data_IF_602866252500
#
_entry.id   IF_602866252500
#
_cell.length_a   1.000
_cell.length_b   1.000
_cell.length_c   1.000
_cell.angle_alpha   90.00
_cell.angle_beta   90.00
_cell.angle_gamma   90.00
#
_symmetry.space_group_name_H-M   'P 1'
#
loop_
_entity.id
_entity.type
_entity.pdbx_description
1 polymer ?
#
# COMPACT_ATOMS: atom_id res chain seq x y z
N UNK A 1 9.80 46.13 21.86
CA UNK A 1 8.88 45.34 20.24
C UNK A 1 9.53 44.19 19.58
N UNK A 2 11.01 44.26 19.12
CA UNK A 2 11.82 43.23 19.45
C UNK A 2 12.13 42.10 19.37
N UNK A 3 11.86 42.02 20.48
CA UNK A 3 11.95 41.03 22.09
C UNK A 3 10.62 40.31 22.20
N UNK A 4 9.53 41.03 21.78
CA UNK A 4 8.28 40.08 21.65
C UNK A 4 7.45 39.48 20.29
N UNK A 5 8.51 39.89 19.44
CA UNK A 5 8.37 39.40 18.12
C UNK A 5 9.59 38.42 17.83
N UNK A 6 9.92 37.87 18.85
CA UNK A 6 10.98 37.25 18.70
C UNK A 6 10.53 35.82 19.86
N UNK A 7 9.90 36.14 20.72
CA UNK A 7 8.71 35.56 21.64
C UNK A 7 7.56 35.14 20.88
N UNK A 8 6.47 35.45 20.15
CA UNK A 8 5.80 34.89 19.60
C UNK A 8 6.24 33.81 18.11
N UNK A 9 7.61 34.21 17.92
CA UNK A 9 8.09 33.24 16.76
C UNK A 9 8.29 31.73 17.55
N UNK A 10 8.86 32.06 18.52
CA UNK A 10 9.52 30.93 19.26
C UNK A 10 8.51 30.04 20.26
N UNK A 11 7.10 31.08 20.78
CA UNK A 11 5.33 30.67 20.67
C UNK A 11 5.21 29.86 19.55
N UNK A 12 5.04 30.21 18.40
CA UNK A 12 4.29 29.57 17.44
C UNK A 12 5.50 28.32 16.76
N UNK A 13 6.61 28.64 17.10
CA UNK A 13 7.72 27.40 16.20
C UNK A 13 7.26 26.31 16.89
N UNK A 14 6.94 26.39 18.39
CA UNK A 14 6.80 25.31 19.71
C UNK A 14 5.67 24.94 19.50
N UNK A 15 4.46 25.35 19.09
CA UNK A 15 3.31 25.34 19.20
C UNK A 15 3.05 24.08 17.86
N UNK A 16 3.65 24.63 16.87
CA UNK A 16 3.87 23.35 15.31
C UNK A 16 4.45 22.26 15.98
N UNK A 17 5.62 22.51 16.40
CA UNK A 17 6.93 21.19 17.14
C UNK A 17 5.80 20.48 18.11
N UNK A 18 5.08 20.95 18.69
CA UNK A 18 3.99 20.13 19.90
C UNK A 18 3.20 19.40 19.30
N UNK A 19 2.60 19.68 18.19
CA UNK A 19 1.37 19.02 17.47
C UNK A 19 2.00 17.68 16.88
N UNK A 20 3.00 18.03 15.63
CA UNK A 20 3.86 16.80 15.27
C UNK A 20 4.43 15.69 16.33
N UNK A 21 4.09 15.86 17.28
CA UNK A 21 4.54 14.64 18.49
C UNK A 21 3.87 14.26 18.93
N UNK A 22 2.65 14.10 18.11
CA UNK A 22 1.03 13.13 19.00
C UNK A 22 1.28 11.52 18.26
N UNK A 23 1.30 11.58 16.90
CA UNK A 23 1.49 10.36 16.14
C UNK A 23 2.79 10.61 15.40
N UNK A 24 3.87 9.13 15.90
CA UNK A 24 4.72 9.01 14.74
C UNK A 24 3.38 7.79 13.59
N UNK A 25 4.53 7.65 12.54
CA UNK A 25 4.03 6.78 11.27
C UNK A 25 5.63 6.10 11.38
N UNK A 26 6.22 5.82 11.65
CA UNK A 26 8.13 4.68 11.30
C UNK A 26 7.69 3.85 9.96
N UNK A 27 8.62 3.73 9.46
CA UNK A 27 8.98 2.86 8.68
C UNK A 27 10.62 1.79 8.81
N UNK A 28 10.39 0.42 8.38
CA UNK A 28 11.32 0.37 8.74
C UNK A 28 11.44 -1.10 7.70
N UNK A 29 12.37 -1.61 7.60
CA UNK A 29 12.48 -3.18 6.52
C UNK A 29 13.19 -4.09 7.73
N UNK A 30 12.74 -5.28 7.69
CA UNK A 30 13.45 -6.29 8.55
C UNK A 30 13.43 -7.31 7.06
N UNK A 31 14.43 -8.30 6.74
CA UNK A 31 14.96 -9.16 6.07
C UNK A 31 14.91 -11.23 6.56
N UNK A 32 13.71 -11.52 6.24
CA UNK A 32 13.29 -12.62 6.58
C UNK A 32 13.23 -13.56 6.05
N UNK A 33 13.81 -15.22 6.15
CA UNK A 33 14.13 -16.46 5.70
C UNK A 33 13.11 -16.64 5.06
N UNK A 34 12.83 -17.27 3.87
CA UNK A 34 11.74 -17.79 3.41
C UNK A 34 12.36 -18.99 2.61
N UNK A 35 10.77 -19.87 2.01
CA UNK A 35 10.76 -21.08 0.91
C UNK A 35 10.61 -20.15 -0.15
N UNK A 36 11.65 -20.44 -0.70
CA UNK A 36 11.23 -20.10 -2.46
C UNK A 36 10.15 -20.88 -3.28
N UNK A 37 9.06 -19.95 -3.70
CA UNK A 37 8.25 -20.46 -3.97
C UNK A 37 8.27 -20.33 -5.79
N UNK A 38 9.13 -19.57 -6.22
CA UNK A 38 9.15 -18.80 -7.47
C UNK A 38 10.61 -19.56 -8.59
N UNK A 39 9.92 -19.76 -9.77
CA UNK A 39 11.37 -20.16 -10.55
C UNK A 39 12.47 -19.29 -10.84
N UNK A 40 12.00 -18.19 -11.02
CA UNK A 40 12.42 -17.50 -11.23
C UNK A 40 13.79 -16.72 -10.32
N UNK A 41 13.79 -17.15 -9.26
CA UNK A 41 14.91 -17.24 -8.09
C UNK A 41 15.60 -18.80 -8.24
N UNK A 42 16.75 -18.92 -9.53
CA UNK A 42 17.35 -20.13 -9.14
C UNK A 42 17.74 -20.50 -8.35
N UNK A 43 17.85 -21.95 -7.95
CA UNK A 43 18.86 -22.92 -7.30
C UNK A 43 19.10 -22.31 -5.80
N UNK A 44 18.06 -21.74 -5.23
CA UNK A 44 17.81 -21.48 -3.86
C UNK A 44 16.11 -22.14 -2.83
N UNK A 45 16.55 -22.50 -2.00
CA UNK A 45 15.10 -23.29 -1.99
C UNK A 45 14.80 -22.78 -0.47
N UNK A 46 15.40 -21.57 0.01
CA UNK A 46 15.53 -20.66 0.83
C UNK A 46 16.29 -19.53 0.48
N UNK A 47 15.23 -18.29 0.57
CA UNK A 47 15.46 -16.90 -0.17
C UNK A 47 14.95 -15.65 1.25
N UNK A 48 16.03 -14.75 1.12
CA UNK A 48 15.82 -13.49 2.17
C UNK A 48 14.85 -12.37 1.57
N UNK A 49 13.88 -12.49 1.96
CA UNK A 49 12.55 -11.64 1.36
C UNK A 49 12.61 -10.52 2.36
N UNK A 50 12.63 -9.24 2.39
CA UNK A 50 12.53 -7.99 2.53
C UNK A 50 11.18 -7.81 3.00
N UNK A 51 10.98 -7.06 4.14
CA UNK A 51 9.61 -6.81 4.61
C UNK A 51 9.92 -5.22 4.76
N UNK A 52 8.83 -4.79 4.40
CA UNK A 52 8.56 -3.06 5.00
C UNK A 52 7.44 -3.21 6.31
N UNK A 53 7.76 -2.70 7.58
CA UNK A 53 7.03 -2.59 8.63
C UNK A 53 6.82 -0.93 8.61
N UNK A 54 5.47 -0.61 8.68
CA UNK A 54 4.79 0.27 9.18
C UNK A 54 3.91 0.18 10.52
N UNK A 55 5.12 1.18 11.27
CA UNK A 55 4.48 1.49 12.96
C UNK A 55 3.81 2.81 13.34
N UNK A 56 2.52 2.41 13.71
CA UNK A 56 1.68 3.83 14.47
C UNK A 56 1.71 3.93 15.69
N UNK A 57 2.33 4.59 16.34
CA UNK A 57 2.71 5.09 17.33
C UNK A 57 1.53 6.19 18.20
N UNK A 58 0.77 6.07 18.71
CA UNK A 58 0.04 6.77 19.59
C UNK A 58 0.83 7.54 20.81
N UNK A 59 1.92 8.70 20.37
CA UNK A 59 2.57 9.27 21.92
C UNK A 59 1.21 10.70 23.22
N UNK A 60 -0.01 10.18 22.51
CA UNK A 60 -0.95 11.09 23.32
C UNK A 60 -1.56 10.41 24.58
N UNK A 61 -1.89 10.70 25.62
CA UNK A 61 -2.94 10.58 26.78
C UNK A 61 -4.09 10.27 26.04
N UNK A 62 -4.21 10.16 25.05
CA UNK A 62 -5.87 10.12 24.87
C UNK A 62 -6.23 8.77 23.87
N UNK A 63 -6.49 7.88 23.88
CA UNK A 63 -7.34 7.00 22.61
C UNK A 63 -7.48 7.94 21.43
N UNK A 64 -6.91 7.24 20.59
CA UNK A 64 -7.09 7.88 18.86
C UNK A 64 -7.83 6.89 17.80
N UNK A 65 -7.98 7.95 16.96
CA UNK A 65 -7.68 6.38 15.52
C UNK A 65 -8.04 7.68 14.56
N UNK A 66 -7.75 6.73 13.36
CA UNK A 66 -7.13 7.39 12.10
C UNK A 66 -7.86 6.62 10.94
N UNK A 67 -7.66 7.42 9.62
CA UNK A 67 -7.61 6.37 8.49
C UNK A 67 -6.29 5.95 8.76
N UNK A 68 -6.56 4.72 7.78
CA UNK A 68 -4.96 4.20 7.81
C UNK A 68 -4.48 4.77 6.57
N UNK A 69 -3.32 4.99 6.44
CA UNK A 69 -2.11 5.87 5.21
C UNK A 69 -2.44 4.45 3.79
N UNK A 70 -2.15 3.42 3.97
CA UNK A 70 -2.73 1.82 3.70
C UNK A 70 -3.51 1.21 3.99
N UNK A 71 -4.68 0.79 2.97
CA UNK A 71 -5.76 -0.20 3.17
C UNK A 71 -5.22 -1.65 3.37
N UNK A 72 -4.74 -2.12 4.64
CA UNK A 72 -4.07 -3.64 4.28
C UNK A 72 -5.13 -5.01 4.05
N UNK A 73 -5.37 -5.65 3.09
CA UNK A 73 -6.04 -6.61 2.56
C UNK A 73 -5.58 -7.92 2.30
N UNK A 74 -4.27 -7.70 1.97
CA UNK A 74 -3.01 -8.68 2.15
C UNK A 74 -1.61 -8.56 2.13
N UNK A 75 -0.86 -9.22 2.65
CA UNK A 75 0.33 -8.80 3.24
C UNK A 75 1.38 -8.20 1.93
N UNK A 76 0.76 -8.33 0.82
CA UNK A 76 1.60 -7.86 -0.50
C UNK A 76 1.04 -6.30 -0.59
N UNK A 77 2.33 -5.32 -0.93
CA UNK A 77 1.52 -3.63 -0.95
C UNK A 77 0.65 -3.77 -2.12
N UNK A 78 -0.25 -2.66 -2.27
CA UNK A 78 -1.59 -2.47 -3.22
C UNK A 78 -0.43 -1.36 -4.39
N UNK A 79 0.03 -2.24 -5.62
CA UNK A 79 0.43 -1.24 -6.31
C UNK A 79 -0.41 -1.48 -8.02
N UNK A 80 -0.92 -0.04 -8.54
CA UNK A 80 -1.57 -0.16 -9.74
C UNK A 80 -0.68 -0.48 -10.78
N UNK A 81 -1.11 -1.20 -12.27
CA UNK A 81 -0.91 -1.14 -13.15
C UNK A 81 -1.13 0.17 -13.42
N UNK A 82 0.08 0.73 -14.24
CA UNK A 82 0.00 2.10 -14.89
C UNK A 82 -0.09 2.01 -16.68
N UNK A 83 0.26 0.54 -17.27
CA UNK A 83 -0.08 0.83 -18.53
C UNK A 83 -0.21 -0.84 -18.34
N UNK A 84 -1.11 -0.93 -19.64
CA UNK A 84 -1.22 -2.32 -19.90
C UNK A 84 -0.45 -3.26 -21.18
N UNK A 85 0.14 -3.92 -20.72
CA UNK A 85 1.62 -4.06 -21.18
C UNK A 85 0.85 -5.11 -22.41
N UNK A 86 0.14 -4.88 -23.67
CA UNK A 86 -0.39 -5.74 -24.48
C UNK A 86 1.19 -7.10 -24.89
N UNK A 87 1.16 -7.66 -24.04
CA UNK A 87 1.79 -9.10 -24.41
C UNK A 87 0.54 -10.12 -24.84
N UNK A 88 1.00 -10.64 -26.13
CA UNK A 88 0.10 -12.39 -26.16
C UNK A 88 0.64 -13.56 -25.09
N UNK A 89 1.41 -12.63 -24.13
CA UNK A 89 1.95 -14.05 -23.49
C UNK A 89 1.16 -13.98 -21.98
N UNK A 90 1.68 -15.31 -21.45
CA UNK A 90 0.46 -15.36 -19.93
C UNK A 90 1.37 -14.61 -19.24
N UNK A 91 0.69 -14.06 -18.13
CA UNK A 91 1.18 -13.32 -17.30
C UNK A 91 2.00 -14.11 -16.06
N UNK A 92 2.31 -14.86 -15.87
CA UNK A 92 3.13 -16.39 -15.68
C UNK A 92 4.21 -16.14 -15.88
N UNK A 93 4.37 -16.26 -17.75
CA UNK A 93 5.22 -16.32 -18.42
C UNK A 93 5.96 -14.78 -18.40
N UNK A 94 5.15 -14.12 -17.98
CA UNK A 94 5.86 -12.57 -18.20
C UNK A 94 6.64 -12.65 -17.06
N UNK A 95 6.35 -12.98 -15.80
CA UNK A 95 6.93 -12.68 -14.88
C UNK A 95 8.51 -13.52 -14.50
N UNK A 96 7.96 -14.85 -15.02
CA UNK A 96 9.42 -15.94 -15.75
C UNK A 96 10.13 -14.86 -16.28
N UNK A 97 10.59 -14.01 -17.31
CA UNK A 97 10.93 -13.09 -18.57
C UNK A 97 11.06 -11.72 -17.90
N UNK A 98 10.71 -11.39 -16.45
CA UNK A 98 10.72 -10.08 -16.07
C UNK A 98 11.72 -9.25 -16.41
N UNK A 99 11.63 -8.04 -16.77
CA UNK A 99 12.87 -6.83 -16.53
C UNK A 99 13.49 -6.76 -15.36
N UNK A 100 14.76 -6.57 -15.56
CA UNK A 100 15.58 -6.60 -13.61
C UNK A 100 15.89 -4.53 -13.93
N UNK A 101 16.13 -4.14 -12.90
CA UNK A 101 16.73 -3.01 -12.86
C UNK A 101 17.62 -2.84 -11.82
N UNK A 102 18.78 -3.47 -11.74
CA UNK A 102 19.62 -3.23 -10.88
C UNK A 102 20.61 -2.06 -11.24
N UNK A 103 21.22 -1.68 -10.56
CA UNK A 103 21.83 0.07 -9.88
C UNK A 103 20.55 1.09 -10.55
N UNK A 104 19.47 1.12 -10.88
CA UNK A 104 18.75 2.26 -11.04
C UNK A 104 17.89 2.56 -9.41
N UNK A 105 17.39 3.54 -9.06
CA UNK A 105 16.81 4.67 -8.03
C UNK A 105 15.48 4.95 -8.76
N UNK A 106 14.90 4.57 -7.36
CA UNK A 106 13.28 4.74 -7.37
C UNK A 106 12.88 5.38 -6.05
N UNK A 107 12.05 6.21 -6.06
CA UNK A 107 11.40 6.86 -5.14
C UNK A 107 9.90 5.65 -5.05
N UNK A 108 9.69 5.57 -3.82
CA UNK A 108 8.62 4.85 -3.22
C UNK A 108 7.16 5.67 -2.81
N UNK A 109 6.36 6.42 -3.00
CA UNK A 109 4.88 6.56 -2.41
C UNK A 109 4.37 6.09 -1.39
N UNK A 110 4.10 6.26 -0.44
CA UNK A 110 3.03 5.43 -0.09
C UNK A 110 1.98 6.01 0.60
N UNK A 111 0.79 6.23 0.26
CA UNK A 111 -0.26 6.89 0.72
C UNK A 111 -1.58 6.93 -0.51
N UNK A 112 -2.24 7.99 -0.21
CA UNK A 112 -3.51 8.06 -1.47
C UNK A 112 -2.90 9.01 -2.61
N UNK A 113 -2.51 8.32 -3.61
CA UNK A 113 -2.57 8.70 -4.87
C UNK A 113 -3.92 8.87 -5.14
N UNK A 114 -4.53 10.52 -4.55
CA UNK A 114 -6.38 10.48 -4.82
C UNK A 114 -6.54 9.97 -6.62
N UNK A 115 -6.01 9.68 -7.45
CA UNK A 115 -6.16 9.12 -8.89
C UNK A 115 -5.87 7.87 -9.28
N UNK A 116 -5.21 6.91 -8.47
CA UNK A 116 -4.60 5.93 -8.76
C UNK A 116 -5.23 4.55 -7.65
N UNK A 117 -6.20 5.19 -7.20
CA UNK A 117 -6.83 3.47 -6.11
C UNK A 117 -5.53 3.60 -4.76
N UNK A 118 -5.28 4.57 -4.59
CA UNK A 118 -5.00 4.62 -2.69
C UNK A 118 -3.97 3.28 -2.72
N UNK A 119 -2.98 2.45 -4.26
CA UNK A 119 -2.10 2.05 -3.59
C UNK A 119 -0.57 2.88 -3.23
N UNK A 120 0.92 1.89 -3.74
CA UNK A 120 1.93 2.43 -3.52
C UNK A 120 2.24 3.25 -5.26
N UNK A 121 2.86 3.99 -5.51
CA UNK A 121 3.25 4.81 -6.55
C UNK A 121 4.77 4.88 -6.42
N UNK A 122 5.53 4.65 -7.80
CA UNK A 122 7.29 3.78 -7.86
C UNK A 122 7.33 4.66 -8.81
N UNK A 123 8.07 5.55 -8.86
CA UNK A 123 9.22 6.71 -9.57
C UNK A 123 10.33 6.46 -9.86
N UNK A 124 10.83 7.14 -11.14
CA UNK A 124 12.11 7.33 -11.12
C UNK A 124 12.52 7.97 -9.99
N UNK A 125 13.70 8.10 -9.66
CA UNK A 125 14.83 9.17 -8.91
C UNK A 125 14.72 10.83 -9.05
N UNK A 126 14.85 11.06 -10.31
CA UNK A 126 14.49 12.07 -11.03
C UNK A 126 12.78 12.48 -11.20
N UNK A 127 12.22 12.18 -11.24
CA UNK A 127 10.43 12.00 -11.71
C UNK A 127 9.86 12.58 -10.83
N UNK A 128 9.36 14.24 -10.95
CA UNK A 128 8.68 15.31 -10.15
C UNK A 128 7.17 14.24 -10.41
N UNK A 129 6.93 13.75 -9.15
CA UNK A 129 5.46 13.64 -9.28
C UNK A 129 4.35 14.10 -9.49
N UNK A 130 4.60 15.80 -9.01
CA UNK A 130 3.56 17.10 -9.21
C UNK A 130 3.32 17.31 -10.75
N UNK A 131 4.01 16.95 -11.88
CA UNK A 131 4.51 17.02 -13.19
C UNK A 131 3.48 15.51 -13.70
N UNK A 132 3.30 16.25 -15.18
CA UNK A 132 2.67 14.62 -15.83
C UNK A 132 3.80 13.60 -16.47
N UNK A 133 3.91 12.36 -15.86
CA UNK A 133 4.87 11.13 -16.11
C UNK A 133 4.13 10.43 -16.27
N UNK A 134 5.02 9.74 -17.68
CA UNK A 134 4.76 8.31 -18.00
C UNK A 134 4.95 7.18 -17.10
N UNK A 135 3.95 6.38 -16.86
CA UNK A 135 3.81 5.03 -15.79
C UNK A 135 5.20 4.62 -16.05
N UNK A 136 5.50 4.52 -14.58
CA UNK A 136 7.38 3.56 -14.38
C UNK A 136 6.85 1.68 -15.04
N UNK A 137 7.87 1.40 -16.33
CA UNK A 137 8.24 -0.04 -16.37
C UNK A 137 8.14 -0.76 -15.09
N UNK A 138 9.05 -0.67 -14.38
CA UNK A 138 9.24 -1.14 -12.87
C UNK A 138 7.85 -1.27 -11.98
N UNK A 139 6.96 -0.38 -11.56
CA UNK A 139 5.73 -0.49 -11.40
C UNK A 139 4.92 -1.13 -11.98
N UNK A 140 4.75 -1.79 -13.32
CA UNK A 140 3.93 -2.79 -13.85
C UNK A 140 4.81 -4.11 -13.43
N UNK A 141 6.03 -4.33 -13.54
CA UNK A 141 6.68 -5.18 -13.13
C UNK A 141 6.80 -5.81 -11.79
N UNK A 142 6.22 -5.15 -11.30
CA UNK A 142 6.39 -5.50 -9.79
C UNK A 142 4.82 -5.63 -9.26
N UNK A 143 3.71 -4.67 -9.79
CA UNK A 143 2.27 -5.23 -10.14
C UNK A 143 2.11 -6.37 -10.52
N UNK A 144 2.58 -7.05 -11.38
CA UNK A 144 2.74 -8.41 -12.16
C UNK A 144 2.88 -9.52 -10.98
N UNK A 145 4.14 -9.31 -10.79
CA UNK A 145 4.77 -10.52 -9.47
C UNK A 145 3.31 -10.43 -8.34
N UNK A 146 3.19 -9.14 -7.53
CA UNK A 146 2.09 -9.71 -6.56
C UNK A 146 0.69 -10.20 -7.03
N UNK A 147 0.21 -9.81 -8.42
CA UNK A 147 -0.98 -10.08 -8.81
C UNK A 147 -0.79 -12.12 -9.20
N UNK A 148 0.42 -12.44 -9.80
CA UNK A 148 0.70 -13.71 -9.87
C UNK A 148 0.38 -14.31 -8.05
N UNK A 149 1.46 -13.59 -7.19
CA UNK A 149 1.35 -14.45 -5.75
C UNK A 149 0.21 -14.20 -5.23
N UNK A 150 -0.89 -12.92 -5.34
CA UNK A 150 -2.04 -13.26 -4.55
C UNK A 150 -2.71 -14.11 -5.37
N UNK A 151 -3.01 -14.82 -6.66
CA UNK A 151 -3.65 -15.24 -7.77
C UNK A 151 -3.52 -17.10 -7.19
N UNK A 152 -2.19 -17.06 -6.67
CA UNK A 152 -1.17 -18.18 -5.93
C UNK A 152 -2.27 -18.65 -4.85
N UNK A 153 -1.64 -17.95 -3.96
CA UNK A 153 -2.31 -17.67 -2.86
C UNK A 153 -4.27 -18.20 -3.08
N UNK A 154 -5.02 -17.33 -3.48
CA UNK A 154 -5.85 -18.01 -4.04
C UNK A 154 -6.07 -19.48 -4.40
N UNK A 155 -5.76 -19.52 -5.81
CA UNK A 155 -5.66 -20.76 -6.00
C UNK A 155 -5.80 -21.98 -5.11
N UNK A 156 -4.32 -22.05 -4.01
CA UNK A 156 -3.94 -22.66 -2.99
C UNK A 156 -5.32 -22.73 -1.94
N UNK A 157 -6.20 -21.96 -1.28
CA UNK A 157 -7.26 -21.63 -0.92
C UNK A 157 -8.15 -22.74 -1.28
N UNK A 158 -8.23 -22.40 -2.74
CA UNK A 158 -9.72 -23.13 -3.32
C UNK A 158 -9.47 -24.47 -3.85
N UNK A 159 -8.01 -24.90 -4.48
CA UNK A 159 -7.63 -26.09 -4.33
C UNK A 159 -6.05 -26.22 -4.78
N UNK A 160 -5.57 -26.48 -4.20
CA UNK A 160 -3.99 -26.98 -3.41
C UNK A 160 -3.17 -27.55 -4.72
N UNK A 161 -4.23 -28.88 -5.83
CA UNK A 161 -3.67 -29.28 -6.85
C UNK A 161 -3.22 -28.56 -8.13
N UNK A 162 -3.63 -27.09 -7.79
CA UNK A 162 -2.93 -26.47 -9.30
C UNK A 162 -1.85 -25.53 -8.84
N UNK A 163 -1.12 -24.92 -10.14
CA UNK A 163 -0.31 -24.02 -9.90
C UNK A 163 0.41 -23.43 -11.34
N UNK A 164 0.54 -22.29 -10.56
CA UNK A 164 0.87 -21.39 -11.86
C UNK A 164 1.97 -21.51 -12.44
N UNK A 165 2.92 -21.31 -13.95
CA UNK A 165 4.06 -21.72 -14.41
C UNK A 165 5.13 -21.35 -13.72
N UNK A 166 5.37 -20.18 -13.33
CA UNK A 166 6.11 -19.51 -12.66
C UNK A 166 6.60 -19.83 -11.28
N UNK A 167 5.87 -21.07 -10.71
CA UNK A 167 6.24 -21.67 -9.48
C UNK A 167 6.49 -22.90 -9.26
N UNK A 168 7.55 -22.88 -8.05
CA UNK A 168 8.39 -24.28 -8.44
C UNK A 168 8.07 -25.31 -7.14
N UNK A 169 6.09 -25.74 -7.05
CA UNK A 169 5.98 -26.74 -6.73
C UNK A 169 5.75 -27.90 -8.02
N UNK A 170 6.77 -29.05 -7.26
CA UNK A 170 6.96 -30.17 -8.28
C UNK A 170 5.73 -31.18 -8.56
N UNK A 171 4.59 -31.76 -7.31
CA UNK A 171 3.69 -31.87 -7.22
C UNK A 171 2.15 -31.65 -7.89
N UNK A 172 2.16 -30.63 -8.66
CA UNK A 172 0.95 -29.50 -8.90
C UNK A 172 0.57 -29.56 -10.29
N UNK A 173 -0.75 -29.94 -10.87
CA UNK A 173 -0.91 -29.39 -12.22
C UNK A 173 -0.47 -27.87 -12.81
N UNK A 174 -0.11 -27.44 -13.62
CA UNK A 174 0.28 -25.99 -14.07
C UNK A 174 -1.46 -25.52 -15.06
N UNK A 175 -1.58 -24.69 -14.44
CA UNK A 175 -2.87 -23.26 -15.54
C UNK A 175 -2.00 -22.34 -15.73
N UNK A 176 -2.83 -21.92 -17.10
CA UNK A 176 -2.34 -20.67 -17.17
C UNK A 176 -2.85 -19.65 -16.15
N UNK A 177 -2.61 -18.16 -16.19
CA UNK A 177 -3.27 -17.30 -15.53
C UNK A 177 -4.12 -16.83 -15.54
N UNK A 178 -4.74 -16.88 -16.62
CA UNK A 178 -6.42 -16.73 -17.49
C UNK A 178 -6.98 -17.95 -17.20
N UNK A 179 -7.02 -19.40 -17.10
CA UNK A 179 -7.53 -20.11 -16.70
C UNK A 179 -7.11 -20.59 -15.28
N UNK A 180 -6.76 -19.92 -14.31
CA UNK A 180 -6.42 -19.72 -12.72
C UNK A 180 -7.54 -18.74 -12.33
N UNK A 181 -7.57 -17.19 -13.00
CA UNK A 181 -8.32 -16.49 -12.69
C UNK A 181 -9.95 -16.92 -12.90
N UNK A 182 -9.96 -17.60 -13.96
CA UNK A 182 -11.53 -17.83 -14.32
C UNK A 182 -11.71 -18.96 -12.93
N UNK A 183 -10.84 -20.19 -13.00
CA UNK A 183 -11.79 -21.03 -12.10
C UNK A 183 -11.84 -20.60 -10.85
N UNK A 184 -11.31 -19.37 -10.11
CA UNK A 184 -11.12 -18.67 -8.98
C UNK A 184 -12.50 -17.82 -9.05
N UNK A 185 -12.77 -17.27 -10.02
CA UNK A 185 -14.05 -16.28 -10.57
C UNK A 185 -14.95 -17.48 -10.16
N UNK A 186 -15.15 -18.54 -11.24
CA UNK A 186 -16.09 -19.71 -10.72
C UNK A 186 -16.68 -20.75 -9.84
N UNK A 187 -15.52 -20.81 -9.22
CA UNK A 187 -15.65 -21.37 -7.69
C UNK A 187 -15.73 -20.15 -6.27
N UNK A 188 -15.55 -18.90 -6.24
CA UNK A 188 -15.50 -18.03 -4.78
C UNK A 188 -17.51 -17.31 -5.10
N UNK A 189 -17.69 -17.08 -3.99
CA UNK A 189 -18.75 -16.14 -3.64
C UNK A 189 -18.14 -15.03 -3.11
N UNK A 190 -19.10 -13.61 -3.99
CA UNK A 190 -18.92 -12.41 -3.87
C UNK A 190 -18.17 -11.89 -2.48
N UNK A 191 -18.38 -12.43 -1.53
CA UNK A 191 -17.62 -11.88 -0.02
C UNK A 191 -16.34 -12.12 -0.42
N UNK A 192 -15.70 -12.62 -1.11
CA UNK A 192 -14.30 -12.38 -1.58
C UNK A 192 -13.76 -11.14 -2.03
N UNK A 193 -14.77 -10.66 -3.10
CA UNK A 193 -14.91 -9.62 -3.98
C UNK A 193 -14.61 -8.42 -2.99
N UNK A 194 -15.91 -8.68 -1.94
CA UNK A 194 -15.78 -7.39 -0.69
C UNK A 194 -15.16 -6.71 -0.18
N UNK A 195 -13.88 -7.67 -0.01
CA UNK A 195 -12.49 -7.45 0.33
C UNK A 195 -11.56 -6.50 -0.66
N UNK A 196 -12.02 -5.67 -1.51
CA UNK A 196 -11.33 -4.86 -2.28
C UNK A 196 -11.25 -3.49 -1.38
N UNK A 197 -10.13 -2.97 -2.40
CA UNK A 197 -10.12 -1.43 -1.50
C UNK A 197 -10.88 -0.74 -1.16
N UNK A 198 -11.57 -0.28 -0.52
CA UNK A 198 -12.85 0.96 -0.54
C UNK A 198 -11.80 2.09 -0.98
N UNK A 199 -11.86 2.41 -1.86
CA UNK A 199 -11.28 3.75 -2.77
C UNK A 199 -11.94 4.91 -2.60
N UNK A 200 -13.42 4.78 -2.83
CA UNK A 200 -14.22 5.85 -2.47
C UNK A 200 -15.61 5.20 -1.65
N UNK A 201 -16.05 5.92 -0.67
CA UNK A 201 -16.76 5.74 0.48
C UNK A 201 -18.14 6.47 0.04
N UNK A 202 -19.45 5.35 -0.02
CA UNK A 202 -20.72 5.82 0.14
C UNK A 202 -21.11 7.14 1.75
N UNK A 203 -22.08 7.88 1.19
CA UNK A 203 -22.11 8.61 2.27
C UNK A 203 -22.40 8.08 3.32
N UNK A 204 -23.45 6.97 3.33
CA UNK A 204 -24.01 6.14 4.26
C UNK A 204 -22.79 5.23 4.72
N UNK A 205 -21.57 5.25 4.18
CA UNK A 205 -20.50 4.03 5.28
C UNK A 205 -20.13 5.07 6.03
N UNK A 206 -19.69 6.23 6.17
CA UNK A 206 -19.55 6.97 7.51
C UNK A 206 -19.97 7.51 8.38
N UNK A 207 -20.50 6.48 9.15
CA UNK A 207 -21.46 6.23 10.32
C UNK A 207 -19.84 5.21 11.76
N UNK A 208 -21.00 5.60 13.08
CA UNK A 208 -19.83 5.30 14.04
C UNK A 208 -19.72 3.39 13.68
N UNK A 209 -20.82 3.20 13.80
CA UNK A 209 -21.51 1.75 13.66
C UNK A 209 -20.83 0.97 12.06
N UNK A 210 -20.88 1.37 11.20
CA UNK A 210 -20.48 1.04 9.94
C UNK A 210 -18.29 1.30 10.05
N UNK A 211 -18.13 1.82 10.13
CA UNK A 211 -16.96 2.27 10.89
C UNK A 211 -16.23 1.44 11.67
N UNK A 212 -17.22 0.45 12.79
CA UNK A 212 -16.71 -0.01 13.63
C UNK A 212 -16.94 -1.77 13.28
N UNK A 213 -17.97 -2.05 12.41
CA UNK A 213 -18.37 -3.27 11.98
C UNK A 213 -17.81 -3.43 10.60
N UNK A 214 -17.81 -2.85 9.72
CA UNK A 214 -17.93 -3.31 8.68
C UNK A 214 -16.21 -2.49 7.90
N UNK A 215 -15.79 -1.39 8.53
CA UNK A 215 -14.77 -0.65 8.03
C UNK A 215 -13.53 -0.48 8.44
N UNK A 216 -13.68 -1.30 10.03
CA UNK A 216 -12.22 -1.37 10.51
C UNK A 216 -11.28 -1.60 10.49
N UNK A 217 -10.56 -1.95 9.14
CA UNK A 217 -9.65 -2.89 8.51
C UNK A 217 -9.09 -1.63 8.23
N UNK A 218 -9.92 -0.12 7.63
CA UNK A 218 -8.95 0.92 6.91
C UNK A 218 -8.88 2.25 7.76
N UNK A 219 -9.20 1.39 9.12
CA UNK A 219 -9.29 2.75 10.06
C UNK A 219 -7.59 1.72 11.24
N UNK A 220 -6.69 2.70 11.78
CA UNK A 220 -6.02 2.42 12.91
C UNK A 220 -6.46 2.64 14.06
N UNK A 221 -6.85 2.26 15.15
CA UNK A 221 -7.48 2.44 16.56
C UNK A 221 -6.41 2.23 17.55
N UNK A 222 -5.92 3.25 18.04
CA UNK A 222 -4.50 3.09 19.25
C UNK A 222 -5.52 4.06 20.39
N UNK A 223 -5.06 2.85 21.62
CA UNK A 223 -5.21 3.24 22.85
C UNK A 223 -4.18 4.02 23.05
N UNK A 224 -4.16 5.13 24.28
CA UNK A 224 -3.41 5.54 24.91
C UNK A 224 -2.29 5.15 24.78
N UNK A 225 -0.71 5.66 24.29
CA UNK A 225 0.98 5.08 24.33
C UNK A 225 0.26 3.68 23.50
N UNK A 226 -0.66 3.65 23.01
CA UNK A 226 0.20 2.05 22.11
C UNK A 226 0.29 2.55 21.33
N UNK A 227 1.20 1.35 20.38
CA UNK A 227 2.37 1.00 19.05
C UNK A 227 1.04 -0.19 18.56
N UNK A 228 0.64 0.18 17.06
CA UNK A 228 0.65 -0.82 16.14
C UNK A 228 1.40 -0.64 15.11
N UNK A 229 1.19 -2.29 14.24
CA UNK A 229 2.85 -2.14 13.17
C UNK A 229 2.10 -3.33 12.43
N UNK A 230 1.90 -3.41 11.04
CA UNK A 230 1.45 -3.92 10.17
C UNK A 230 3.13 -3.98 9.05
N UNK A 231 3.05 -5.18 8.24
CA UNK A 231 4.41 -5.46 7.34
C UNK A 231 3.68 -5.93 6.07
N UNK A 232 4.59 -5.15 5.37
CA UNK A 232 4.00 -5.41 3.81
C UNK A 232 5.26 -6.10 3.42
N UNK A 233 5.47 -7.72 2.54
CA UNK A 233 5.99 -8.12 1.87
C UNK A 233 6.68 -8.07 0.01
N UNK A 234 7.99 -7.50 0.47
CA UNK A 234 8.56 -6.87 -1.00
C UNK A 234 9.11 -7.80 -1.93
N UNK A 235 8.93 -8.98 -1.73
CA UNK A 235 9.40 -9.76 -2.68
C UNK A 235 9.34 -9.62 -4.05
N UNK A 236 8.34 -8.54 -4.56
CA UNK A 236 8.33 -7.92 -5.87
C UNK A 236 9.34 -6.64 -6.20
N UNK A 237 10.01 -6.47 -5.36
CA UNK A 237 10.60 -4.81 -5.20
C UNK A 237 12.11 -6.04 -5.29
N UNK A 238 12.19 -7.06 -4.58
CA UNK A 238 13.48 -8.22 -4.62
C UNK A 238 13.85 -8.57 -6.36
N UNK A 239 12.81 -9.14 -6.37
CA UNK A 239 13.28 -9.59 -7.34
C UNK A 239 13.42 -8.87 -8.94
N UNK A 240 12.52 -7.54 -8.84
CA UNK A 240 12.91 -6.52 -9.76
C UNK A 240 14.09 -6.23 -10.16
N UNK A 241 14.43 -6.24 -9.11
CA UNK A 241 16.09 -5.18 -8.96
C UNK A 241 15.79 -3.71 -8.96
N UNK A 242 16.69 -2.73 -8.59
CA UNK A 242 16.74 -1.60 -7.78
C UNK A 242 16.63 -1.54 -6.96
N UNK A 243 17.22 -0.02 -6.27
CA UNK A 243 17.34 0.71 -5.23
C UNK A 243 15.79 1.59 -5.02
N UNK A 244 14.90 1.40 -3.80
CA UNK A 244 14.11 1.78 -3.37
C UNK A 244 14.46 3.17 -2.25
N UNK A 245 13.49 4.35 -2.34
CA UNK A 245 13.25 5.24 -1.13
C UNK A 245 11.48 5.10 -1.13
N UNK A 246 11.73 4.21 0.12
CA UNK A 246 10.07 4.38 0.53
C UNK A 246 9.66 5.65 1.71
N UNK A 247 8.70 6.60 1.34
CA UNK A 247 8.15 7.45 1.89
C UNK A 247 6.91 7.47 1.97
N UNK A 248 6.21 8.30 3.15
CA UNK A 248 5.08 8.38 3.80
C UNK A 248 4.88 9.55 2.72
N UNK A 249 3.80 9.73 1.75
CA UNK A 249 3.32 10.86 0.77
C UNK A 249 2.74 12.20 1.25
N UNK A 250 1.59 12.09 2.06
CA UNK A 250 1.28 12.94 3.31
C UNK A 250 1.78 13.09 4.69
N UNK A 251 2.62 13.45 5.09
CA UNK A 251 2.47 13.53 7.04
C UNK A 251 1.48 13.93 7.85
N UNK A 252 0.36 14.24 7.23
CA UNK A 252 -0.63 14.46 7.49
C UNK A 252 -2.61 13.86 7.79
N UNK A 253 -2.54 13.79 8.68
CA UNK A 253 -4.44 13.29 9.15
C UNK A 253 -5.10 14.45 8.44
N UNK A 254 -6.34 13.63 7.31
CA UNK A 254 -6.78 15.25 6.97
C UNK A 254 -8.21 15.38 7.89
N UNK A 255 -8.61 13.86 8.41
CA UNK A 255 -10.11 14.11 9.07
C UNK A 255 -10.92 13.66 8.26
N UNK A 256 -10.97 13.24 6.91
CA UNK A 256 -12.23 13.03 5.90
C UNK A 256 -11.37 12.19 5.00
N UNK A 257 -12.79 11.65 4.21
CA UNK A 257 -12.66 10.79 2.92
C UNK A 257 -13.16 11.36 1.68
N UNK A 258 -12.75 10.57 0.88
CA UNK A 258 -13.42 11.26 -0.52
C UNK A 258 -14.33 10.31 -0.78
N UNK A 259 -15.86 10.59 -1.25
CA UNK A 259 -17.29 9.74 -1.47
C UNK A 259 -16.95 9.35 -2.85
N UNK A 260 -17.83 8.62 -3.36
CA UNK A 260 -18.15 8.07 -4.88
C UNK A 260 -18.28 8.95 -5.75
N UNK A 261 -17.49 9.63 -6.97
CA UNK A 261 -17.52 10.23 -7.63
C UNK A 261 -18.80 10.65 -8.64
N UNK A 262 -19.00 12.43 -8.44
CA UNK A 262 -20.74 12.13 -9.56
C UNK A 262 -20.28 13.29 -10.32
N UNK A 263 -20.92 12.53 -11.54
CA UNK A 263 -20.30 13.54 -12.66
C UNK A 263 -21.54 14.52 -12.65
N UNK A 264 -20.65 15.84 -12.82
CA UNK A 264 -21.28 17.15 -12.99
C UNK A 264 -21.70 17.26 -14.41
N UNK A 265 -23.04 17.60 -14.58
CA UNK A 265 -23.22 18.02 -16.03
C UNK A 265 -22.77 18.84 -16.12
N UNK A 266 -23.14 20.29 -15.34
CA UNK A 266 -22.55 21.54 -14.94
C UNK A 266 -21.17 21.54 -15.75
N UNK A 267 -20.45 20.85 -15.35
CA UNK A 267 -19.03 21.70 -14.89
C UNK A 267 -18.07 20.65 -15.98
N UNK A 268 -19.09 19.36 -16.92
CA UNK A 268 -18.84 18.17 -17.56
C UNK A 268 -17.53 17.52 -16.90
N UNK A 269 -17.44 17.16 -15.51
CA UNK A 269 -16.17 16.44 -15.30
C UNK A 269 -16.82 15.83 -13.98
N UNK A 270 -16.12 14.72 -13.66
CA UNK A 270 -16.14 14.12 -12.46
C UNK A 270 -16.07 14.75 -11.11
N UNK A 271 -16.56 14.95 -9.96
CA UNK A 271 -16.63 15.37 -8.78
C UNK A 271 -16.54 14.91 -7.69
N UNK A 272 -15.25 14.76 -6.78
CA UNK A 272 -14.76 14.05 -5.56
C UNK A 272 -15.63 14.86 -4.26
N UNK A 273 -16.70 14.31 -3.97
CA UNK A 273 -17.27 15.53 -2.91
C UNK A 273 -16.66 14.87 -1.46
N UNK A 274 -16.24 15.47 0.08
CA UNK A 274 -15.43 15.04 0.58
C UNK A 274 -16.94 15.45 1.99
N UNK A 275 -16.06 13.82 2.87
CA UNK A 275 -16.90 14.12 4.11
C UNK A 275 -16.17 13.62 5.28
N UNK A 276 -16.50 14.39 6.10
CA UNK A 276 -15.84 14.02 7.30
C UNK A 276 -16.11 13.28 8.57
N UNK A 277 -14.88 12.65 8.41
CA UNK A 277 -15.14 11.59 9.46
C UNK A 277 -16.03 11.96 11.01
N UNK A 278 -16.42 11.55 11.88
CA UNK A 278 -16.62 11.40 12.85
C UNK A 278 -15.70 11.97 13.78
N UNK A 279 -16.10 12.59 15.14
CA UNK A 279 -15.34 13.38 16.02
C UNK A 279 -14.59 12.03 16.79
N UNK A 280 -15.75 11.21 17.38
CA UNK A 280 -15.69 10.61 18.53
C UNK A 280 -15.79 8.94 17.47
N UNK A 281 -15.43 7.68 17.95
CA UNK A 281 -15.92 6.43 17.89
C UNK A 281 -15.57 5.76 18.86
N UNK A 282 -16.19 5.11 19.62
CA UNK A 282 -16.61 4.05 20.75
C UNK A 282 -15.04 4.82 21.75
N UNK A 283 -15.16 5.63 22.12
CA UNK A 283 -14.19 6.17 22.90
C UNK A 283 -12.83 6.34 22.13
N UNK A 284 -12.91 6.48 20.85
CA UNK A 284 -11.20 7.20 19.88
C UNK A 284 -11.81 8.51 19.85
N UNK A 285 -10.70 9.46 20.15
CA UNK A 285 -10.86 11.07 19.23
C UNK A 285 -10.33 10.51 17.92
N UNK A 286 -10.86 11.21 17.28
CA UNK A 286 -10.40 11.21 15.45
C UNK A 286 -9.10 12.54 15.26
N UNK A 287 -8.06 11.83 14.91
CA UNK A 287 -6.79 12.47 14.83
C UNK A 287 -6.94 13.19 13.18
N UNK A 288 -6.69 14.45 13.55
CA UNK A 288 -6.03 15.48 12.72
C UNK A 288 -4.83 16.35 12.82
N UNK A 289 -4.01 16.24 11.57
CA UNK A 289 -2.85 17.12 11.30
C UNK A 289 -1.93 16.05 11.05
N UNK A 290 -0.48 16.84 11.14
CA UNK A 290 0.65 16.59 11.05
C UNK A 290 1.16 15.34 12.00
N UNK A 291 1.83 14.23 11.52
CA UNK A 291 2.45 13.28 11.98
C UNK A 291 3.99 13.12 11.73
N UNK A 292 5.05 12.95 12.58
CA UNK A 292 6.17 12.69 12.17
C UNK A 292 6.31 11.04 11.57
N UNK A 293 6.62 11.05 10.27
CA UNK A 293 7.79 10.11 9.85
C UNK A 293 8.62 9.89 9.19
N UNK A 294 10.04 9.02 8.60
CA UNK A 294 10.60 8.47 8.07
C UNK A 294 10.77 8.43 6.89
N UNK A 295 11.69 8.14 6.48
CA UNK A 295 12.00 7.28 4.93
C UNK A 295 12.91 6.46 5.29
N UNK A 296 12.82 5.40 4.36
CA UNK A 296 13.50 4.09 4.87
C UNK A 296 13.92 3.75 3.48
N UNK A 297 15.51 2.95 3.32
CA UNK A 297 15.94 2.66 1.96
C UNK A 297 16.40 1.45 1.28
N UNK A 298 15.55 0.88 0.72
CA UNK A 298 16.02 -0.64 0.22
C UNK A 298 16.84 -0.90 -0.88
N UNK A 299 18.24 -1.25 -0.59
CA UNK A 299 19.01 -1.50 -1.64
C UNK A 299 19.26 -3.17 -1.74
N UNK A 300 19.37 -3.30 -2.88
CA UNK A 300 19.35 -4.76 -3.56
C UNK A 300 21.06 -5.02 -4.60
N UNK A 301 21.53 -6.08 -3.71
CA UNK A 301 22.96 -5.79 -4.40
C UNK A 301 22.43 -7.06 -5.64
N UNK A 302 22.80 -6.64 -7.18
CA UNK A 302 23.12 -8.04 -8.10
C UNK A 302 23.96 -9.11 -7.35
N UNK A 303 24.14 -9.70 -6.48
CA UNK A 303 25.06 -10.98 -6.61
C UNK A 303 24.31 -11.94 -6.64
N UNK A 304 24.14 -12.06 -8.23
CA UNK A 304 24.32 -13.31 -8.91
C UNK A 304 25.61 -13.78 -9.23
#
# INVERSE_FOLDING_TARGET
MKHFILLLILLITLYKYGYSQCLSIELSIEWKSENNVLKIIENQDLICVPYLTITYRNNTEKNIYLLKTINNISKYPIISSTISLNTKMDLSEQVEKHLTFFDEEFNVYIGKSCYFGGGWEILGRNIDRNSEYEGSVIQNVICDIYEILKTQELLNNINDKYKLSCFNYSNKQILTYNEASKFIYENHSIEFYKNEVILNYKDTDITNEKIINELKNNFVFLKEKQVYSEQFNLIGFYISGGNFNFTIEDSVSYGFVYLEPIFSEEEKRWNFQKKNLPEIINGYYLYKGNFNTNSVYLEIDDKK
#
